data_IF_503244563919
#
_entry.id   IF_503244563919
#
_cell.length_a   1.000
_cell.length_b   1.000
_cell.length_c   1.000
_cell.angle_alpha   90.00
_cell.angle_beta   90.00
_cell.angle_gamma   90.00
#
_symmetry.space_group_name_H-M   'P 1'
#
loop_
_entity.id
_entity.type
_entity.pdbx_description
1 polymer ?
#
# COMPACT_ATOMS: atom_id res chain seq x y z
N UNK A 1 -8.92 8.34 -1.25
CA UNK A 1 -9.50 7.62 -2.93
C UNK A 1 -9.96 8.60 -3.66
N UNK A 2 -9.86 8.47 -4.90
CA UNK A 2 -10.02 9.89 -6.00
C UNK A 2 -11.00 9.32 -6.93
N UNK A 3 -11.91 9.79 -7.78
CA UNK A 3 -12.68 9.15 -9.09
C UNK A 3 -11.03 9.88 -9.97
N UNK A 4 -11.58 8.60 -10.71
CA UNK A 4 -10.62 8.30 -12.39
C UNK A 4 -11.42 9.28 -13.01
N UNK A 5 -10.31 9.75 -14.27
CA UNK A 5 -10.84 10.54 -14.86
C UNK A 5 -11.36 10.23 -16.39
N UNK A 6 -10.50 8.69 -16.45
CA UNK A 6 -10.58 7.98 -17.66
C UNK A 6 -11.40 6.38 -17.22
N UNK A 7 -11.99 6.57 -16.30
CA UNK A 7 -12.56 5.24 -15.38
C UNK A 7 -11.66 3.81 -16.03
N UNK A 8 -10.58 4.24 -15.20
CA UNK A 8 -9.42 3.14 -15.47
C UNK A 8 -9.08 3.31 -14.11
N UNK A 9 -8.16 2.26 -13.44
CA UNK A 9 -8.17 2.22 -11.82
C UNK A 9 -6.64 2.85 -11.59
N UNK A 10 -6.04 3.47 -11.07
CA UNK A 10 -4.48 3.97 -10.47
C UNK A 10 -4.30 3.77 -9.29
N UNK A 11 -2.67 3.11 -8.58
CA UNK A 11 -2.78 2.37 -7.53
C UNK A 11 -0.75 3.28 -7.50
N UNK A 12 -1.17 3.98 -6.70
CA UNK A 12 -0.16 4.81 -5.89
C UNK A 12 0.67 4.68 -4.80
N UNK A 13 1.63 4.59 -4.10
CA UNK A 13 2.24 4.25 -3.13
C UNK A 13 3.08 5.03 -2.86
N UNK A 14 3.05 5.55 -1.80
CA UNK A 14 4.20 7.20 -1.15
C UNK A 14 4.73 6.57 0.11
N UNK A 15 6.02 6.62 0.33
CA UNK A 15 6.94 6.22 1.48
C UNK A 15 8.12 7.12 2.00
N UNK A 16 7.48 8.08 2.93
CA UNK A 16 8.78 8.68 3.29
C UNK A 16 9.90 8.39 3.53
N UNK A 17 11.20 9.00 3.54
CA UNK A 17 12.46 9.10 4.31
C UNK A 17 12.43 8.53 5.43
N UNK A 18 11.46 9.44 5.90
CA UNK A 18 11.17 9.20 7.50
C UNK A 18 10.77 7.85 8.35
N UNK A 19 10.13 6.83 7.40
CA UNK A 19 9.57 5.81 7.53
C UNK A 19 10.41 4.66 7.81
N UNK A 20 11.56 4.55 6.67
CA UNK A 20 12.68 3.40 7.07
C UNK A 20 13.89 3.93 5.91
N UNK A 21 14.80 2.53 6.11
CA UNK A 21 15.96 3.05 4.79
C UNK A 21 15.10 2.38 3.78
N UNK A 22 16.00 2.58 2.48
CA UNK A 22 15.69 2.27 1.05
C UNK A 22 15.06 0.49 0.99
N UNK A 23 16.05 -0.36 1.42
CA UNK A 23 15.69 -1.91 1.85
C UNK A 23 14.24 -1.71 1.68
N UNK A 24 13.87 -1.25 3.43
CA UNK A 24 12.40 -1.67 4.10
C UNK A 24 11.39 -0.80 2.78
N UNK A 25 12.12 0.04 2.74
CA UNK A 25 10.76 1.20 2.07
C UNK A 25 10.77 0.40 0.06
N UNK A 26 11.50 -0.15 -0.18
CA UNK A 26 11.25 -1.23 -1.33
C UNK A 26 10.29 -2.41 -0.97
N UNK A 27 10.78 -2.87 -0.30
CA UNK A 27 9.83 -4.20 0.51
C UNK A 27 8.31 -3.75 0.96
N UNK A 28 7.50 -2.46 1.19
CA UNK A 28 6.75 -1.94 1.78
C UNK A 28 5.66 -1.66 0.43
N UNK A 29 6.67 -1.22 -0.95
CA UNK A 29 6.14 -0.59 -2.23
C UNK A 29 5.75 -1.64 -3.16
N UNK A 30 6.52 -3.01 -2.76
CA UNK A 30 6.92 -4.42 -3.46
C UNK A 30 5.41 -5.34 -2.81
N UNK A 31 4.76 -5.18 -1.30
CA UNK A 31 4.01 -5.84 -1.10
C UNK A 31 2.42 -4.93 -1.50
N UNK A 32 2.55 -3.93 -1.68
CA UNK A 32 1.33 -2.69 -2.12
C UNK A 32 1.06 -3.13 -3.68
N UNK A 33 2.72 -3.32 -4.17
CA UNK A 33 2.18 -3.60 -5.61
C UNK A 33 1.70 -5.31 -5.86
N UNK A 34 2.37 -6.05 -5.16
CA UNK A 34 1.59 -7.85 -4.84
C UNK A 34 0.15 -7.47 -4.73
N UNK A 35 -0.36 -6.84 -3.82
CA UNK A 35 -2.00 -6.99 -3.50
C UNK A 35 -2.28 -6.31 -4.77
N UNK A 36 -2.01 -5.66 -5.23
CA UNK A 36 -2.70 -5.09 -6.72
C UNK A 36 -2.87 -5.96 -7.56
N UNK A 37 -1.60 -6.69 -8.10
CA UNK A 37 -1.51 -8.12 -8.71
C UNK A 37 -2.57 -9.03 -8.34
N UNK A 38 -2.84 -9.44 -7.08
CA UNK A 38 -3.17 -11.02 -6.57
C UNK A 38 -4.47 -10.63 -6.05
N UNK A 39 -4.61 -9.60 -6.06
CA UNK A 39 -5.97 -9.24 -4.75
C UNK A 39 -7.41 -9.00 -5.36
N UNK A 40 -7.73 -9.08 -7.05
CA UNK A 40 -8.84 -8.31 -7.72
C UNK A 40 -9.38 -7.35 -7.58
N UNK A 41 -7.89 -6.09 -6.77
CA UNK A 41 -8.59 -4.85 -6.59
C UNK A 41 -8.68 -3.98 -7.59
N UNK A 42 -8.24 -4.18 -8.46
CA UNK A 42 -8.89 -3.28 -10.08
C UNK A 42 -10.49 -3.75 -9.99
N UNK A 43 -11.05 -5.20 -9.96
CA UNK A 43 -11.85 -5.33 -10.09
C UNK A 43 -13.21 -4.74 -9.14
N UNK A 44 -12.71 -4.50 -7.38
CA UNK A 44 -13.20 -4.21 -6.38
C UNK A 44 -13.29 -2.97 -5.95
N UNK A 45 -12.60 -1.58 -7.09
CA UNK A 45 -12.53 -0.61 -6.71
C UNK A 45 -12.62 0.16 -8.41
N UNK A 46 -13.53 -0.18 -8.91
CA UNK A 46 -13.50 0.31 -10.71
C UNK A 46 -13.69 2.18 -10.42
N UNK A 47 -12.88 2.32 -11.53
CA UNK A 47 -12.64 4.39 -11.53
C UNK A 47 -12.07 4.92 -10.57
N UNK A 48 -11.33 4.40 -9.93
CA UNK A 48 -11.11 5.18 -8.60
C UNK A 48 -9.14 4.95 -8.67
N UNK A 49 -8.44 6.27 -8.12
CA UNK A 49 -7.75 6.53 -8.09
C UNK A 49 -7.47 6.02 -6.31
N UNK A 50 -5.85 5.19 -5.96
CA UNK A 50 -5.77 5.08 -4.50
C UNK A 50 -4.39 5.49 -4.72
N UNK A 51 -4.09 6.28 -3.30
CA UNK A 51 -2.69 6.31 -2.87
C UNK A 51 -2.20 5.69 -1.51
N UNK A 52 -1.65 4.71 -1.31
CA UNK A 52 -1.09 4.51 -0.45
C UNK A 52 0.13 5.01 0.38
N UNK A 53 -0.24 5.96 1.80
CA UNK A 53 0.19 6.63 2.09
C UNK A 53 0.91 5.45 3.26
N UNK A 54 2.42 5.60 3.37
CA UNK A 54 3.05 4.81 4.75
C UNK A 54 3.64 6.15 5.84
N UNK A 55 2.93 5.77 6.82
CA UNK A 55 3.58 6.98 7.62
C UNK A 55 4.47 6.66 8.79
N UNK A 56 5.34 7.30 9.53
CA UNK A 56 6.36 6.66 10.39
C UNK A 56 5.54 6.52 12.03
N UNK A 57 6.53 5.79 12.17
CA UNK A 57 5.64 4.95 13.39
C UNK A 57 6.22 5.35 14.84
N UNK A 58 5.87 5.63 15.94
CA UNK A 58 6.64 5.78 17.24
C UNK A 58 7.84 4.68 17.44
N UNK A 59 7.41 3.74 17.24
CA UNK A 59 8.79 2.42 16.72
C UNK A 59 9.63 1.96 15.84
N UNK A 60 10.76 2.48 15.55
CA UNK A 60 11.71 2.51 14.15
C UNK A 60 11.45 1.10 13.69
N UNK A 61 11.10 0.12 14.85
CA UNK A 61 11.24 -1.28 14.25
C UNK A 61 10.27 -1.56 13.68
N UNK A 62 8.85 -0.81 13.62
CA UNK A 62 7.75 -1.08 13.67
C UNK A 62 7.54 -2.23 12.29
N UNK A 63 7.77 -1.37 10.90
CA UNK A 63 7.81 -2.20 9.92
C UNK A 63 8.58 -2.90 9.20
N UNK A 64 9.97 -3.08 9.84
CA UNK A 64 11.06 -4.45 10.15
C UNK A 64 10.65 -5.33 10.84
N UNK A 65 9.40 -5.74 11.78
CA UNK A 65 9.22 -6.52 12.41
C UNK A 65 8.02 -7.34 11.58
N UNK A 66 7.10 -6.36 10.43
CA UNK A 66 5.96 -7.08 10.16
C UNK A 66 6.64 -7.89 9.05
N UNK A 67 5.67 -8.86 8.69
CA UNK A 67 5.66 -9.80 7.61
C UNK A 67 4.23 -9.36 6.92
N UNK A 68 4.67 -9.66 5.60
CA UNK A 68 3.25 -9.88 4.34
C UNK A 68 2.05 -9.92 4.89
N UNK A 69 1.80 -11.26 5.10
CA UNK A 69 0.20 -11.49 6.02
C UNK A 69 -0.01 -10.28 6.93
N UNK A 70 1.21 -9.88 7.68
CA UNK A 70 0.09 -8.48 8.68
C UNK A 70 -0.25 -7.45 7.62
N UNK A 71 0.69 -7.42 6.86
CA UNK A 71 -0.09 -5.81 6.12
C UNK A 71 -1.13 -6.39 5.04
N UNK A 72 -1.19 -8.11 4.82
CA UNK A 72 -2.41 -8.60 4.69
C UNK A 72 -3.80 -8.23 5.00
N UNK A 73 -3.74 -8.20 5.86
CA UNK A 73 -4.97 -8.43 7.28
C UNK A 73 -5.22 -6.46 7.65
N UNK A 74 -4.72 -5.86 7.22
CA UNK A 74 -4.77 -4.75 7.94
C UNK A 74 -5.25 -4.06 6.18
N UNK A 75 -5.61 -4.60 5.44
CA UNK A 75 -5.82 -3.68 3.73
C UNK A 75 -7.36 -4.41 3.85
N UNK A 76 -7.77 -5.69 4.50
CA UNK A 76 -9.18 -6.47 4.19
C UNK A 76 -10.02 -5.44 5.15
N UNK A 77 -9.33 -4.76 5.89
CA UNK A 77 -10.13 -4.12 6.80
C UNK A 77 -10.51 -2.55 6.20
N UNK A 78 -10.01 -2.29 5.16
CA UNK A 78 -10.52 -1.23 4.40
C UNK A 78 -11.66 -1.18 3.60
N UNK A 79 -12.83 -0.44 4.23
CA UNK A 79 -13.28 -0.78 3.63
C UNK A 79 -14.01 0.55 2.68
#
# INVERSE_FOLDING_TARGET
>A
MLPSVDAKNYFGVTVSRKVANSVIRNKLKRWVRNCVSTEKWPEKYESYTFVFVFKPQADAKFFTQKKYSDFKDLYKNIK
#
